data_IF_409160336465
#
_entry.id   IF_409160336465
#
_cell.length_a   1.000
_cell.length_b   1.000
_cell.length_c   1.000
_cell.angle_alpha   90.00
_cell.angle_beta   90.00
_cell.angle_gamma   90.00
#
_symmetry.space_group_name_H-M   'P 1'
#
loop_
_entity.id
_entity.type
_entity.pdbx_description
1 polymer ?
#
# COMPACT_ATOMS: atom_id res chain seq x y z
N UNK A 1 -9.05 -21.12 -5.24
CA UNK A 1 -8.19 -21.26 -3.92
C UNK A 1 -6.86 -20.20 -4.19
N UNK A 2 -5.93 -19.93 -5.23
CA UNK A 2 -5.19 -19.05 -5.36
C UNK A 2 -4.96 -18.13 -5.17
N UNK A 3 -6.35 -16.99 -5.65
CA UNK A 3 -6.67 -15.83 -5.04
C UNK A 3 -6.64 -15.47 -3.21
N UNK A 4 -6.95 -16.53 -2.56
CA UNK A 4 -7.76 -16.26 -1.79
C UNK A 4 -6.00 -16.28 -1.06
N UNK A 5 -4.71 -17.31 -1.06
CA UNK A 5 -4.17 -17.51 -0.22
C UNK A 5 -3.11 -15.98 -1.24
N UNK A 6 -3.40 -15.74 -2.22
CA UNK A 6 -2.65 -14.28 -2.63
C UNK A 6 -3.36 -12.99 -1.26
N UNK A 7 -3.82 -12.87 -1.00
CA UNK A 7 -4.92 -12.15 -0.62
C UNK A 7 -4.45 -12.31 1.12
N UNK A 8 -4.17 -14.17 1.45
CA UNK A 8 -3.90 -14.01 2.36
C UNK A 8 -2.18 -13.37 2.68
N UNK A 9 -1.79 -13.83 2.41
CA UNK A 9 -0.03 -13.21 1.66
C UNK A 9 -0.25 -11.78 1.89
N UNK A 10 -0.80 -11.42 0.88
CA UNK A 10 -0.93 -9.57 1.00
C UNK A 10 -1.33 -9.28 2.35
N UNK A 11 -2.20 -9.84 2.69
CA UNK A 11 -2.93 -9.01 4.20
C UNK A 11 -1.77 -9.15 5.26
N UNK A 12 -1.18 -10.57 5.72
CA UNK A 12 -0.16 -10.15 6.16
C UNK A 12 1.00 -9.74 6.12
N UNK A 13 1.48 -9.67 4.86
CA UNK A 13 2.75 -9.08 4.97
C UNK A 13 2.68 -7.40 5.03
N UNK A 14 1.38 -6.69 4.49
CA UNK A 14 1.06 -5.66 4.79
C UNK A 14 1.07 -5.35 6.27
N UNK A 15 0.08 -6.23 6.86
CA UNK A 15 0.25 -6.18 8.61
C UNK A 15 1.75 -6.35 9.06
N UNK A 16 2.39 -7.39 8.81
CA UNK A 16 3.99 -7.51 9.39
C UNK A 16 4.39 -6.22 9.22
N UNK A 17 4.70 -5.57 7.78
CA UNK A 17 5.15 -4.29 7.41
C UNK A 17 5.41 -3.09 8.84
N UNK A 18 4.38 -2.80 8.88
CA UNK A 18 3.14 -2.30 10.15
C UNK A 18 4.31 -2.34 11.49
N UNK A 19 4.10 -3.68 11.57
CA UNK A 19 5.05 -3.99 13.25
C UNK A 19 6.75 -3.53 13.11
N UNK A 20 6.90 -4.33 11.56
CA UNK A 20 9.01 -4.06 11.37
C UNK A 20 9.12 -2.36 11.69
N UNK A 21 8.29 -1.82 10.46
CA UNK A 21 8.66 -0.31 10.62
C UNK A 21 8.42 0.49 12.11
N UNK A 22 7.62 -0.04 13.36
CA UNK A 22 7.54 0.33 14.49
C UNK A 22 8.82 -0.06 15.09
N UNK A 23 9.00 -1.25 14.88
CA UNK A 23 10.43 -1.79 16.20
C UNK A 23 11.81 -1.65 15.50
N UNK A 24 12.05 -1.05 14.17
CA UNK A 24 13.20 -1.13 13.89
C UNK A 24 13.52 0.14 14.32
N UNK A 25 15.17 0.86 14.45
CA UNK A 25 15.65 1.95 15.12
C UNK A 25 16.04 2.59 13.94
N UNK A 26 15.64 2.76 12.77
CA UNK A 26 15.51 3.49 11.56
C UNK A 26 14.01 3.75 10.95
N UNK A 27 13.80 5.26 10.98
CA UNK A 27 12.40 5.40 10.66
C UNK A 27 12.04 5.61 8.99
N UNK A 28 11.99 4.44 8.74
CA UNK A 28 11.43 4.25 7.10
C UNK A 28 10.09 4.35 6.87
N UNK A 29 9.94 5.37 6.37
CA UNK A 29 8.10 5.61 5.72
C UNK A 29 7.82 3.91 5.16
N UNK A 30 6.45 3.57 5.96
CA UNK A 30 5.54 2.64 5.65
C UNK A 30 5.38 2.62 4.26
N UNK A 31 5.37 3.42 3.50
CA UNK A 31 5.22 3.35 2.22
C UNK A 31 6.23 2.75 1.22
N UNK A 32 7.44 3.06 1.84
CA UNK A 32 8.94 2.52 0.87
C UNK A 32 9.08 1.02 1.33
N UNK A 33 8.70 1.02 2.66
CA UNK A 33 9.01 -0.35 3.07
C UNK A 33 8.00 -1.56 2.25
N UNK A 34 7.08 -0.95 2.30
CA UNK A 34 5.46 -1.81 1.00
C UNK A 34 5.84 -2.27 -0.17
N UNK A 35 6.43 -1.43 -0.50
CA UNK A 35 6.95 -0.71 -2.36
C UNK A 35 8.00 -1.94 -1.76
N UNK A 36 8.90 -1.79 -1.28
CA UNK A 36 10.15 -2.94 -1.21
C UNK A 36 9.67 -4.49 -1.30
N UNK A 37 9.39 -4.57 -0.05
CA UNK A 37 8.84 -5.95 0.40
C UNK A 37 7.50 -6.50 -1.05
N UNK A 38 7.26 -5.98 -1.36
CA UNK A 38 5.98 -6.14 -2.66
C UNK A 38 6.70 -6.39 -4.12
N UNK A 39 7.66 -5.43 -4.45
CA UNK A 39 9.05 -5.96 -5.38
C UNK A 39 9.76 -7.35 -5.09
N UNK A 40 9.90 -7.60 -3.72
CA UNK A 40 10.61 -8.82 -3.41
C UNK A 40 9.96 -9.96 -3.49
N UNK A 41 8.43 -9.80 -3.30
CA UNK A 41 7.46 -11.16 -3.49
C UNK A 41 7.19 -10.97 -5.31
N UNK A 42 7.02 -9.96 -5.73
CA UNK A 42 6.80 -10.38 -7.36
C UNK A 42 8.18 -10.71 -7.76
N UNK A 43 8.84 -11.15 -7.45
CA UNK A 43 10.18 -10.98 -8.15
C UNK A 43 9.88 -12.68 -9.03
N UNK A 44 10.03 -12.72 -10.36
CA UNK A 44 9.73 -13.50 -10.92
C UNK A 44 9.82 -15.24 -10.50
N UNK A 45 10.97 -15.64 -9.48
CA UNK A 45 10.94 -17.00 -9.08
C UNK A 45 10.20 -17.34 -7.37
N UNK A 46 9.15 -16.09 -7.51
CA UNK A 46 8.02 -16.34 -6.23
C UNK A 46 6.93 -16.92 -6.52
N UNK A 47 6.72 -16.63 -8.08
CA UNK A 47 5.48 -16.64 -8.82
C UNK A 47 4.53 -15.60 -8.40
N UNK A 48 4.31 -14.97 -7.53
CA UNK A 48 3.17 -13.83 -6.47
C UNK A 48 3.36 -12.49 -7.57
N UNK A 49 3.00 -12.97 -8.73
CA UNK A 49 2.57 -12.01 -9.50
C UNK A 49 1.12 -11.26 -9.97
N UNK A 50 0.67 -10.33 -9.06
CA UNK A 50 -0.13 -9.93 -9.36
C UNK A 50 0.07 -8.48 -10.38
N UNK A 51 -1.03 -8.86 -11.46
CA UNK A 51 -1.34 -7.66 -12.85
C UNK A 51 -1.62 -6.61 -11.82
N UNK A 52 -1.13 -5.21 -11.50
CA UNK A 52 -1.76 -3.44 -11.43
C UNK A 52 -2.63 -3.44 -12.76
N UNK A 53 -3.83 -3.12 -12.06
CA UNK A 53 -4.90 -2.58 -12.92
C UNK A 53 -4.77 -1.35 -12.62
N UNK A 54 -4.24 -0.38 -13.42
CA UNK A 54 -4.45 1.39 -13.02
C UNK A 54 -6.06 1.83 -12.78
N UNK A 55 -6.54 1.02 -13.77
CA UNK A 55 -7.99 1.89 -13.97
C UNK A 55 -8.93 1.04 -11.96
N UNK A 56 -8.50 0.71 -11.81
CA UNK A 56 -9.01 -0.29 -10.90
C UNK A 56 -8.27 0.68 -9.48
N UNK A 57 -6.80 1.15 -9.58
CA UNK A 57 -6.25 1.49 -8.31
C UNK A 57 -7.10 3.17 -8.48
N UNK A 58 -7.21 3.46 -9.84
CA UNK A 58 -7.39 5.33 -9.90
C UNK A 58 -9.52 5.25 -9.47
N UNK A 59 -9.90 4.77 -9.45
CA UNK A 59 -11.18 4.74 -9.04
C UNK A 59 -11.25 4.20 -7.54
N UNK A 60 -10.68 3.00 -6.85
CA UNK A 60 -10.64 2.92 -5.60
C UNK A 60 -9.86 3.87 -4.67
N UNK A 61 -9.08 4.37 -5.01
CA UNK A 61 -8.01 5.12 -4.05
C UNK A 61 -7.89 6.97 -4.18
N UNK A 62 -8.22 7.08 -5.49
CA UNK A 62 -7.87 8.49 -5.96
C UNK A 62 -9.39 9.31 -5.34
N UNK A 63 -10.63 8.83 -5.60
CA UNK A 63 -11.54 9.75 -4.81
C UNK A 63 -11.67 9.99 -3.18
N UNK A 64 -11.50 8.73 -2.69
CA UNK A 64 -11.29 8.81 -0.89
C UNK A 64 -10.15 9.44 -0.88
N UNK A 65 -9.23 9.53 -1.41
CA UNK A 65 -7.52 10.24 -1.08
C UNK A 65 -7.96 11.82 -1.15
N UNK A 66 -8.32 12.10 -2.59
CA UNK A 66 -8.83 13.59 -2.85
C UNK A 66 -9.86 14.22 -1.66
N UNK A 67 -10.95 13.44 -1.78
CA UNK A 67 -11.92 13.53 -0.51
C UNK A 67 -10.83 14.14 1.27
N UNK A 68 -10.15 13.13 1.60
CA UNK A 68 -9.47 13.22 2.68
C UNK A 68 -8.84 14.59 2.95
N UNK A 69 -8.04 14.41 1.78
CA UNK A 69 -7.29 16.02 1.24
C UNK A 69 -7.91 17.06 1.44
N UNK A 70 -9.44 17.52 0.53
CA UNK A 70 -10.11 18.61 0.57
C UNK A 70 -10.50 18.66 1.89
N UNK A 71 -11.11 17.72 2.62
CA UNK A 71 -11.10 17.85 4.04
C UNK A 71 -10.45 18.35 5.15
N UNK A 72 -9.17 18.29 4.79
CA UNK A 72 -7.87 18.84 5.57
C UNK A 72 -7.35 20.21 5.79
N UNK A 73 -7.49 20.59 4.20
CA UNK A 73 -7.32 21.82 3.56
C UNK A 73 -8.24 22.94 4.30
N UNK A 74 -7.54 24.06 4.98
CA UNK A 74 -8.12 25.01 5.61
C UNK A 74 -8.84 25.77 4.68
N UNK A 75 -9.77 26.82 5.46
CA UNK A 75 -11.14 27.43 4.14
C UNK A 75 -10.36 28.63 3.93
N UNK A 76 -9.05 29.09 5.11
CA UNK A 76 -8.50 30.09 4.98
C UNK A 76 -7.40 30.37 3.82
N UNK A 77 -6.59 29.41 3.27
CA UNK A 77 -5.88 29.11 2.29
C UNK A 77 -6.04 29.39 0.75
N UNK A 78 -7.72 29.55 0.86
CA UNK A 78 -8.30 30.14 -0.10
C UNK A 78 -9.09 31.74 -0.03
N UNK A 79 -8.78 32.28 1.03
CA UNK A 79 -9.09 33.58 0.98
C UNK A 79 -7.66 34.69 0.23
#
# INVERSE_FOLDING_TARGET
MEIFFTILIMTLVVSLSGVVTRVMPFQIPLPLMQIAIGALLAWPTFGLHVEFDPELFLVLFIPPLLFADGWKTPTREFL
#
